data_IF_584292926944
#
_entry.id   IF_584292926944
#
_cell.length_a   1.000
_cell.length_b   1.000
_cell.length_c   1.000
_cell.angle_alpha   90.00
_cell.angle_beta   90.00
_cell.angle_gamma   90.00
#
_symmetry.space_group_name_H-M   'P 1'
#
loop_
_entity.id
_entity.type
_entity.pdbx_description
1 polymer ?
#
# COMPACT_ATOMS: atom_id res chain seq x y z
N UNK A 1 -28.61 36.47 7.41
CA UNK A 1 -27.16 35.94 7.14
C UNK A 1 -26.73 34.85 8.16
N UNK A 2 -27.25 33.22 7.33
CA UNK A 2 -26.69 32.31 8.71
C UNK A 2 -25.40 31.95 8.07
N UNK A 3 -24.58 31.88 8.93
CA UNK A 3 -22.66 31.46 8.28
C UNK A 3 -22.83 30.08 8.35
N UNK A 4 -22.61 29.49 6.73
CA UNK A 4 -22.33 28.33 6.78
C UNK A 4 -21.44 27.74 7.85
N UNK A 5 -21.90 26.69 8.79
CA UNK A 5 -21.10 25.67 9.28
C UNK A 5 -20.02 24.99 8.31
N UNK A 6 -18.66 25.12 8.53
CA UNK A 6 -17.30 24.53 7.17
C UNK A 6 -17.66 23.27 8.11
N UNK A 7 -18.29 22.76 7.36
CA UNK A 7 -17.99 20.78 8.03
C UNK A 7 -16.48 20.66 8.26
N UNK A 8 -16.32 19.77 9.37
CA UNK A 8 -14.61 19.18 9.00
C UNK A 8 -13.85 18.81 7.83
N UNK A 9 -14.82 18.03 7.51
CA UNK A 9 -14.55 17.45 6.40
C UNK A 9 -14.49 18.04 5.02
N UNK A 10 -15.09 19.41 4.68
CA UNK A 10 -15.22 19.96 4.15
C UNK A 10 -13.97 20.07 2.70
N UNK A 11 -12.28 20.51 3.71
CA UNK A 11 -11.27 20.66 3.37
C UNK A 11 -10.34 19.43 3.85
N UNK A 12 -9.73 19.02 2.57
CA UNK A 12 -8.52 17.71 2.86
C UNK A 12 -7.54 18.47 3.46
N UNK A 13 -7.05 19.66 3.18
CA UNK A 13 -6.01 19.71 4.28
C UNK A 13 -5.92 20.28 5.80
N UNK A 14 -7.70 20.50 6.10
CA UNK A 14 -7.66 20.43 7.89
C UNK A 14 -7.71 18.86 8.17
N UNK A 15 -8.21 18.15 7.19
CA UNK A 15 -8.36 16.78 8.12
C UNK A 15 -7.00 16.10 8.13
N UNK A 16 -6.12 16.34 7.15
CA UNK A 16 -4.87 16.22 6.92
C UNK A 16 -4.06 16.71 8.04
N UNK A 17 -4.06 17.95 8.72
CA UNK A 17 -3.88 18.56 9.64
C UNK A 17 -4.43 18.21 10.93
N UNK A 18 -5.51 17.70 11.18
CA UNK A 18 -5.88 17.35 12.13
C UNK A 18 -5.39 15.68 12.24
N UNK A 19 -5.54 14.65 11.62
CA UNK A 19 -4.92 13.40 11.46
C UNK A 19 -3.08 13.80 11.89
N UNK A 20 -2.46 14.17 11.41
CA UNK A 20 -0.97 14.59 11.32
C UNK A 20 -0.74 15.21 12.86
N UNK A 21 -1.64 15.73 13.49
CA UNK A 21 -1.80 16.35 14.55
C UNK A 21 -1.61 14.99 15.67
N UNK A 22 -2.33 14.59 15.85
CA UNK A 22 -3.34 13.20 16.79
C UNK A 22 -2.02 12.34 16.61
N UNK A 23 -2.21 11.58 18.17
CA UNK A 23 -0.95 10.07 18.12
C UNK A 23 -2.11 8.91 17.78
N UNK A 24 -3.10 8.89 17.14
CA UNK A 24 -3.78 8.42 16.83
C UNK A 24 -3.50 6.98 15.88
N UNK A 25 -2.91 7.21 14.94
CA UNK A 25 -1.78 6.31 13.83
C UNK A 25 -1.07 5.04 14.89
N UNK A 26 -0.09 6.34 15.91
CA UNK A 26 0.84 5.68 16.20
C UNK A 26 0.27 4.52 17.31
N UNK A 27 -1.15 4.92 17.99
CA UNK A 27 -1.97 4.00 19.00
C UNK A 27 -2.37 2.82 18.14
N UNK A 28 -3.03 3.36 16.96
CA UNK A 28 -3.59 1.94 16.26
C UNK A 28 -2.52 1.00 16.19
N UNK A 29 -1.86 1.49 15.44
CA UNK A 29 -0.24 0.98 15.09
C UNK A 29 0.11 -0.04 16.59
N UNK A 30 0.63 0.42 17.56
CA UNK A 30 0.59 -0.20 18.82
C UNK A 30 -0.03 -0.98 19.00
N UNK A 31 -1.55 -0.92 19.01
CA UNK A 31 -2.19 -2.32 19.56
C UNK A 31 -2.46 -3.13 18.28
N UNK A 32 -2.31 -2.65 17.19
CA UNK A 32 -2.82 -4.11 16.23
C UNK A 32 -1.20 -4.77 16.65
N UNK A 33 0.50 -4.16 16.84
CA UNK A 33 1.12 -5.02 17.05
C UNK A 33 1.22 -6.02 18.37
N UNK A 34 0.03 -5.69 19.23
CA UNK A 34 0.11 -6.68 20.56
C UNK A 34 -0.79 -7.75 20.21
N UNK A 35 -1.81 -7.70 19.22
CA UNK A 35 -2.36 -8.28 18.53
C UNK A 35 -1.64 -9.79 17.82
N UNK A 36 -0.25 -9.26 17.57
CA UNK A 36 0.15 -9.87 16.34
C UNK A 36 0.97 -10.99 17.72
N UNK A 37 1.34 -10.74 19.01
CA UNK A 37 1.66 -11.54 19.72
C UNK A 37 0.85 -12.96 19.57
N UNK A 38 0.07 -13.31 19.65
CA UNK A 38 -1.12 -14.87 18.89
C UNK A 38 -1.26 -14.76 17.73
N UNK A 39 -0.82 -14.24 16.72
CA UNK A 39 -1.09 -14.51 15.52
C UNK A 39 0.20 -15.64 15.11
N UNK A 40 -0.41 -16.24 14.16
CA UNK A 40 0.84 -17.27 13.47
C UNK A 40 0.28 -17.42 12.14
N UNK A 41 1.42 -17.91 11.56
CA UNK A 41 1.77 -18.02 9.85
C UNK A 41 0.77 -19.37 9.96
N UNK A 42 -0.21 -19.43 8.84
CA UNK A 42 -1.14 -20.57 8.65
C UNK A 42 -1.31 -21.17 7.45
N UNK A 43 -0.04 -20.09 6.51
CA UNK A 43 -0.04 -20.84 5.19
C UNK A 43 1.47 -20.50 4.63
N UNK A 44 1.72 -20.38 3.67
CA UNK A 44 3.16 -19.78 3.36
C UNK A 44 3.59 -18.39 3.20
N UNK A 45 3.16 -17.59 3.76
CA UNK A 45 3.07 -16.18 4.39
C UNK A 45 2.44 -15.67 5.03
N UNK A 46 2.24 -14.52 5.76
CA UNK A 46 1.88 -13.79 7.19
C UNK A 46 1.14 -12.71 5.56
N UNK A 47 -0.22 -12.41 6.16
CA UNK A 47 -0.96 -11.80 4.70
C UNK A 47 -1.73 -10.90 5.39
N UNK A 48 -1.29 -9.60 5.37
CA UNK A 48 -1.68 -8.19 5.78
C UNK A 48 -2.73 -8.11 4.47
N UNK A 49 -4.23 -7.01 4.65
CA UNK A 49 -4.83 -6.57 4.13
C UNK A 49 -5.46 -5.13 4.50
N UNK A 50 -4.96 -4.45 4.05
CA UNK A 50 -5.22 -2.69 4.70
C UNK A 50 -6.51 -2.08 3.83
N UNK A 51 -7.45 -1.57 4.27
CA UNK A 51 -8.57 -1.37 3.52
C UNK A 51 -8.53 -0.08 2.97
N UNK A 52 -7.75 0.81 3.57
CA UNK A 52 -7.40 2.17 3.39
C UNK A 52 -5.95 2.70 4.21
N UNK A 53 -5.36 2.47 3.44
CA UNK A 53 -3.47 2.54 4.41
C UNK A 53 -3.17 3.86 3.99
N UNK A 54 -3.72 5.05 3.41
CA UNK A 54 -3.49 6.20 3.75
C UNK A 54 -1.80 6.91 3.54
N UNK A 55 -1.05 7.24 4.23
CA UNK A 55 0.35 7.97 4.18
C UNK A 55 1.34 6.58 4.30
N UNK A 56 0.48 5.65 4.52
CA UNK A 56 1.59 3.95 5.02
C UNK A 56 2.30 4.11 6.77
N UNK A 57 1.55 5.30 7.42
CA UNK A 57 2.33 5.50 8.86
C UNK A 57 2.05 3.97 9.38
N UNK A 58 0.61 3.53 9.84
CA UNK A 58 0.27 3.07 10.46
C UNK A 58 0.85 1.47 9.90
N UNK A 59 0.50 1.29 8.60
CA UNK A 59 1.11 -0.67 8.08
C UNK A 59 2.50 -0.60 7.99
N UNK A 60 3.32 0.98 8.03
CA UNK A 60 5.26 0.49 8.16
C UNK A 60 5.25 0.51 8.99
N UNK A 61 4.58 0.67 10.39
CA UNK A 61 4.75 0.66 11.81
C UNK A 61 4.34 -0.70 12.04
N UNK A 62 3.27 -1.31 11.87
CA UNK A 62 3.15 -2.59 11.84
C UNK A 62 3.96 -3.85 11.58
N UNK A 63 4.63 -3.14 10.23
CA UNK A 63 5.54 -4.12 9.15
C UNK A 63 6.94 -4.62 10.02
N UNK A 64 7.20 -3.68 10.54
CA UNK A 64 8.28 -3.63 11.75
C UNK A 64 7.86 -4.24 12.76
N UNK A 65 6.69 -4.29 13.47
CA UNK A 65 6.56 -5.20 14.38
C UNK A 65 6.39 -6.97 13.45
N UNK A 66 5.94 -6.83 12.69
CA UNK A 66 5.48 -8.50 12.29
C UNK A 66 7.52 -8.78 11.66
N UNK A 67 8.11 -8.09 11.40
CA UNK A 67 9.38 -8.50 10.87
C UNK A 67 10.06 -9.18 12.12
N UNK A 68 9.81 -8.25 13.11
CA UNK A 68 10.34 -8.63 14.62
C UNK A 68 9.85 -10.24 15.21
N UNK A 69 8.86 -10.14 14.61
CA UNK A 69 8.14 -11.92 14.64
C UNK A 69 8.51 -12.49 13.93
N UNK A 70 8.22 -12.20 12.88
CA UNK A 70 8.51 -13.60 11.59
C UNK A 70 9.50 -12.83 10.76
N UNK A 71 11.36 -12.47 10.91
CA UNK A 71 11.49 -12.44 10.23
C UNK A 71 12.61 -12.72 8.90
N UNK A 72 12.12 -14.09 8.74
CA UNK A 72 12.66 -14.92 7.60
C UNK A 72 10.88 -15.12 6.84
N UNK A 73 10.04 -15.15 7.58
CA UNK A 73 9.00 -15.91 6.59
C UNK A 73 8.73 -14.59 5.65
N UNK A 74 7.81 -15.15 4.63
CA UNK A 74 6.90 -14.52 3.29
C UNK A 74 5.98 -13.54 3.90
N UNK A 75 6.46 -12.26 3.74
CA UNK A 75 5.45 -11.21 3.90
C UNK A 75 4.68 -10.77 2.83
N UNK A 76 3.06 -10.76 2.64
CA UNK A 76 2.29 -10.12 1.80
C UNK A 76 1.59 -9.35 2.01
N UNK A 77 1.43 -7.80 2.08
CA UNK A 77 0.75 -7.02 1.90
C UNK A 77 0.46 -6.49 1.18
N UNK A 78 -1.84 -6.18 0.83
CA UNK A 78 -2.47 -5.09 -0.10
C UNK A 78 -2.89 -4.09 0.61
N UNK A 79 -2.60 -3.15 0.08
CA UNK A 79 -2.94 -1.82 0.44
C UNK A 79 -3.79 -1.19 -0.63
N UNK A 80 -4.84 -0.78 -0.05
CA UNK A 80 -5.74 -0.13 -0.68
C UNK A 80 -5.85 1.30 -0.51
N UNK A 81 -5.31 1.99 -1.78
CA UNK A 81 -5.30 3.58 -1.22
C UNK A 81 -6.36 4.14 -2.94
N UNK A 82 -6.69 5.09 -2.82
CA UNK A 82 -7.25 5.85 -4.00
C UNK A 82 -6.52 7.14 -3.91
N UNK A 83 -5.72 7.91 -2.82
CA UNK A 83 -5.08 9.10 -2.66
C UNK A 83 -3.56 9.28 -3.70
N UNK A 84 -3.24 9.55 -4.68
CA UNK A 84 -2.05 9.75 -4.93
C UNK A 84 -1.03 10.44 -3.91
N UNK A 85 -1.55 11.45 -2.95
CA UNK A 85 -0.39 12.09 -2.22
C UNK A 85 -0.24 10.93 -1.02
N UNK A 86 -1.51 10.32 -0.59
CA UNK A 86 -0.71 9.53 0.40
C UNK A 86 -0.12 7.82 -0.53
N UNK A 87 -0.49 8.26 -1.32
CA UNK A 87 0.69 7.19 -2.46
C UNK A 87 2.08 7.21 -2.47
N UNK A 88 2.08 8.75 -2.63
CA UNK A 88 3.57 8.78 -2.49
C UNK A 88 4.08 9.34 -1.07
N UNK A 89 3.34 9.08 0.26
CA UNK A 89 3.66 9.58 0.96
C UNK A 89 3.99 7.92 1.61
N UNK A 90 3.38 7.13 1.48
CA UNK A 90 3.77 5.65 1.98
C UNK A 90 5.25 5.47 1.03
N UNK A 91 5.64 5.67 -0.04
CA UNK A 91 6.13 4.60 -1.00
C UNK A 91 7.29 5.41 -0.13
N UNK A 92 7.46 6.69 0.57
CA UNK A 92 9.11 7.49 0.89
C UNK A 92 9.33 6.75 2.51
N UNK A 93 8.12 5.82 3.05
CA UNK A 93 8.58 4.90 3.96
C UNK A 93 8.84 3.47 3.90
N UNK A 94 8.08 2.99 2.63
CA UNK A 94 8.51 1.36 2.30
C UNK A 94 9.98 1.13 1.81
N UNK A 95 10.88 1.94 1.92
CA UNK A 95 12.42 1.68 1.52
C UNK A 95 12.84 1.43 2.68
N UNK A 96 12.36 1.72 3.74
CA UNK A 96 12.72 1.38 4.85
C UNK A 96 12.71 -0.40 5.38
N UNK A 97 11.58 -0.52 5.00
CA UNK A 97 10.42 -1.61 5.14
C UNK A 97 11.40 -2.90 4.58
N UNK A 98 11.08 -2.66 3.17
CA UNK A 98 12.03 -3.60 2.12
C UNK A 98 13.47 -3.74 2.15
N UNK A 99 14.25 -2.52 2.85
CA UNK A 99 15.47 -3.57 3.56
C UNK A 99 15.50 -4.10 4.57
N UNK A 100 14.31 -3.96 5.75
CA UNK A 100 14.65 -4.48 6.94
C UNK A 100 14.10 -6.00 6.42
N UNK A 101 12.86 -6.41 5.95
CA UNK A 101 12.50 -7.37 5.47
C UNK A 101 12.30 -7.85 3.93
N UNK A 102 13.85 -8.98 3.91
CA UNK A 102 13.85 -9.56 2.84
C UNK A 102 12.29 -9.75 1.05
N UNK A 103 11.53 -10.62 2.83
CA UNK A 103 10.92 -11.79 1.79
C UNK A 103 9.36 -10.90 1.72
N UNK A 104 9.84 -9.19 1.44
CA UNK A 104 8.08 -8.66 1.48
C UNK A 104 7.81 -8.11 -0.07
N UNK A 105 6.72 -9.05 0.11
CA UNK A 105 5.98 -8.23 -1.05
C UNK A 105 4.81 -7.01 -0.99
N UNK A 106 4.28 -6.27 -1.41
CA UNK A 106 3.67 -4.77 -1.02
C UNK A 106 3.01 -4.62 -2.17
N UNK A 107 1.70 -5.24 -2.17
CA UNK A 107 0.85 -4.78 -3.49
C UNK A 107 -0.01 -3.35 -3.03
N UNK A 108 -0.38 -2.41 -4.01
CA UNK A 108 -0.70 -1.72 -4.25
C UNK A 108 -2.24 -1.40 -4.91
N UNK A 109 -3.26 -1.18 -4.66
CA UNK A 109 -4.62 -1.12 -5.31
C UNK A 109 -5.52 0.35 -5.56
N UNK A 110 -6.01 0.61 -6.19
CA UNK A 110 -7.06 1.86 -6.50
C UNK A 110 -8.46 0.82 -6.58
N UNK A 111 -8.48 -0.36 -6.65
CA UNK A 111 -9.83 -1.12 -6.52
C UNK A 111 -10.59 -0.90 -5.90
N UNK A 112 -11.77 -0.86 -6.15
CA UNK A 112 -13.23 -1.15 -4.53
C UNK A 112 -12.71 -2.07 -3.50
N UNK A 113 -13.18 -1.84 -2.60
CA UNK A 113 -13.58 -3.00 -1.80
C UNK A 113 -14.06 -4.30 -2.39
N UNK A 114 -14.74 -3.92 -2.75
CA UNK A 114 -15.92 -4.97 -3.55
C UNK A 114 -15.39 -5.85 -4.69
N UNK A 115 -14.62 -5.23 -5.02
CA UNK A 115 -14.11 -5.98 -6.29
C UNK A 115 -12.27 -6.94 -5.64
N UNK A 116 -12.12 -6.41 -4.47
CA UNK A 116 -11.07 -7.09 -4.07
C UNK A 116 -11.51 -8.49 -2.97
N UNK A 117 -12.69 -8.09 -2.91
CA UNK A 117 -13.56 -9.42 -1.96
C UNK A 117 -13.75 -10.34 -3.03
N UNK A 118 -14.24 -10.01 -4.36
CA UNK A 118 -15.09 -10.69 -5.43
C UNK A 118 -14.22 -11.14 -5.79
N UNK A 119 -12.53 -11.27 -5.91
CA UNK A 119 -11.39 -11.39 -6.73
C UNK A 119 -11.69 -11.00 -7.96
N UNK A 120 -12.14 -10.27 -8.49
CA UNK A 120 -12.77 -9.53 -9.85
C UNK A 120 -11.15 -8.39 -10.14
N UNK A 121 -10.05 -8.90 -10.20
CA UNK A 121 -8.92 -8.11 -10.42
C UNK A 121 -9.17 -8.09 -12.17
N UNK A 122 -9.14 -9.06 -12.71
CA UNK A 122 -9.44 -9.14 -14.30
C UNK A 122 -9.79 -7.80 -15.40
N UNK A 123 -10.09 -6.86 -14.28
CA UNK A 123 -10.02 -5.28 -15.09
C UNK A 123 -9.40 -4.60 -14.81
N UNK A 124 -8.35 -5.16 -14.00
CA UNK A 124 -7.08 -4.04 -13.07
C UNK A 124 -5.74 -4.01 -13.61
N UNK A 125 -4.70 -3.21 -14.73
CA UNK A 125 -4.06 -3.09 -14.77
C UNK A 125 -2.74 -3.87 -14.12
N UNK A 126 -1.55 -4.33 -14.44
CA UNK A 126 -0.86 -5.37 -13.78
C UNK A 126 0.46 -4.24 -13.94
N UNK A 127 1.30 -3.93 -12.79
CA UNK A 127 2.17 -3.49 -12.54
C UNK A 127 2.99 -3.57 -11.75
N UNK A 128 4.22 -4.53 -12.39
CA UNK A 128 5.18 -4.99 -11.54
C UNK A 128 6.66 -4.05 -11.11
N UNK A 129 7.28 -3.79 -9.89
CA UNK A 129 8.13 -3.17 -9.54
C UNK A 129 9.19 -4.17 -9.14
N UNK A 130 10.12 -4.35 -9.66
CA UNK A 130 11.42 -5.34 -8.72
C UNK A 130 12.23 -3.93 -8.55
N UNK A 131 12.50 -4.24 -7.02
CA UNK A 131 13.50 -3.44 -6.64
C UNK A 131 15.25 -4.22 -6.15
N UNK A 132 15.77 -3.41 -6.62
CA UNK A 132 17.25 -3.50 -6.85
C UNK A 132 18.11 -2.90 -6.17
N UNK A 133 19.13 -3.90 -5.42
CA UNK A 133 20.03 -3.08 -4.43
C UNK A 133 20.07 -3.55 -3.08
N UNK A 134 21.04 -3.31 -2.16
CA UNK A 134 21.39 -3.50 -0.74
C UNK A 134 20.85 -2.68 0.70
N UNK A 135 20.02 -1.41 0.10
CA UNK A 135 20.26 -0.37 0.91
C UNK A 135 18.83 0.26 0.76
N UNK A 136 18.57 0.69 2.18
CA UNK A 136 17.26 1.32 2.21
C UNK A 136 17.19 2.31 1.25
N UNK A 137 18.25 3.67 1.07
CA UNK A 137 18.62 4.29 0.04
C UNK A 137 18.23 4.24 -1.01
N UNK A 138 18.60 2.83 -1.82
CA UNK A 138 18.73 2.45 -3.07
C UNK A 138 17.44 2.34 -3.24
N UNK A 139 16.68 1.40 -2.19
CA UNK A 139 15.03 1.55 -2.32
C UNK A 139 14.11 2.06 -2.58
N UNK A 140 14.48 3.45 -1.67
CA UNK A 140 13.94 4.63 -1.46
C UNK A 140 13.96 5.67 -2.85
N UNK A 141 14.92 5.35 -3.24
CA UNK A 141 15.31 6.33 -5.17
C UNK A 141 14.18 5.89 -5.89
N UNK A 142 14.37 4.21 -5.89
CA UNK A 142 13.63 3.80 -6.82
C UNK A 142 11.83 3.55 -6.58
N UNK A 143 11.58 3.96 -5.22
CA UNK A 143 10.55 3.91 -4.82
C UNK A 143 9.82 5.45 -5.08
N UNK A 144 10.93 6.46 -4.57
CA UNK A 144 9.86 7.81 -5.30
C UNK A 144 10.03 7.77 -6.86
N UNK A 145 10.40 7.62 -7.46
CA UNK A 145 10.34 7.72 -8.88
C UNK A 145 9.03 6.92 -9.06
N UNK A 146 8.30 5.77 -8.72
CA UNK A 146 6.95 5.52 -9.02
C UNK A 146 5.69 6.57 -8.59
N UNK A 147 5.77 7.41 -7.94
CA UNK A 147 4.70 8.51 -7.98
C UNK A 147 4.58 8.55 -9.29
N UNK A 148 5.09 8.89 -10.48
CA UNK A 148 5.15 9.09 -11.48
C UNK A 148 4.52 7.81 -12.69
N UNK A 149 4.96 7.08 -12.05
CA UNK A 149 4.47 5.87 -12.92
C UNK A 149 3.09 5.52 -12.33
N UNK A 150 2.44 5.68 -11.20
CA UNK A 150 1.22 5.53 -10.23
C UNK A 150 0.20 6.48 -11.38
N UNK A 151 0.75 8.16 -11.05
CA UNK A 151 -0.10 8.44 -11.34
C UNK A 151 -0.52 8.80 -13.34
N UNK A 152 0.54 8.22 -14.26
CA UNK A 152 0.31 8.28 -15.27
C UNK A 152 -0.77 6.73 -15.08
N UNK A 153 -0.94 5.44 -14.84
CA UNK A 153 -1.29 4.61 -14.70
C UNK A 153 -2.60 4.58 -13.98
N UNK A 154 -2.73 5.49 -13.25
CA UNK A 154 -3.99 5.26 -13.25
C UNK A 154 -5.07 6.30 -13.77
N UNK A 155 -4.99 7.05 -14.71
CA UNK A 155 -5.24 8.07 -15.52
C UNK A 155 -5.75 9.35 -14.83
N UNK A 156 -4.92 9.67 -14.11
CA UNK A 156 -5.25 11.13 -13.34
C UNK A 156 -5.42 11.95 -13.80
N UNK A 157 -6.74 12.52 -14.12
CA UNK A 157 -6.25 13.95 -14.84
C UNK A 157 -6.80 15.19 -13.71
N UNK A 158 -6.32 16.28 -13.84
CA UNK A 158 -6.29 17.53 -13.30
C UNK A 158 -7.54 17.95 -13.88
N UNK A 159 -8.83 17.69 -12.89
CA UNK A 159 -9.84 18.37 -12.86
C UNK A 159 -9.72 19.91 -11.81
N UNK A 160 -9.96 20.79 -12.66
CA UNK A 160 -9.89 21.94 -11.96
C UNK A 160 -10.92 22.46 -10.88
N UNK A 161 -12.01 21.72 -11.13
CA UNK A 161 -13.65 22.04 -10.35
C UNK A 161 -13.21 21.22 -8.81
N UNK A 162 -12.54 20.29 -8.57
CA UNK A 162 -12.57 19.08 -7.81
C UNK A 162 -11.05 18.95 -7.35
N UNK A 163 -11.04 19.35 -5.75
CA UNK A 163 -9.83 19.05 -4.96
C UNK A 163 -9.31 17.64 -4.74
N UNK A 164 -9.80 16.69 -5.41
CA UNK A 164 -9.84 15.22 -5.05
C UNK A 164 -9.90 14.67 -5.94
N UNK A 165 -8.73 14.43 -6.85
CA UNK A 165 -7.85 13.22 -8.18
C UNK A 165 -8.27 11.96 -7.95
N UNK A 166 -9.25 11.83 -8.62
CA UNK A 166 -9.76 9.71 -8.31
C UNK A 166 -9.74 9.48 -9.73
N UNK A 167 -8.48 8.37 -9.81
CA UNK A 167 -8.29 7.53 -10.67
C UNK A 167 -9.51 6.86 -11.47
N UNK A 168 -9.17 7.17 -12.27
CA UNK A 168 -9.73 6.41 -13.70
C UNK A 168 -9.50 4.88 -13.98
N UNK A 169 -8.18 4.55 -14.33
CA UNK A 169 -7.95 3.19 -14.27
C UNK A 169 -7.27 2.44 -13.43
N UNK A 170 -7.88 1.50 -12.81
CA UNK A 170 -7.87 0.36 -12.06
C UNK A 170 -6.56 -0.35 -12.22
N UNK A 171 -5.48 -0.05 -10.92
CA UNK A 171 -4.28 -1.16 -11.07
C UNK A 171 -4.10 -2.07 -9.93
N UNK A 172 -3.40 -3.09 -10.20
CA UNK A 172 -2.56 -3.54 -9.15
C UNK A 172 -1.30 -3.37 -9.25
N UNK A 173 -0.67 -2.84 -8.36
CA UNK A 173 0.81 -2.68 -8.44
C UNK A 173 1.75 -3.61 -7.32
N UNK A 174 2.75 -4.46 -8.08
CA UNK A 174 3.47 -5.43 -6.39
C UNK A 174 4.60 -4.93 -6.83
N UNK A 175 4.94 -4.26 -5.67
CA UNK A 175 6.67 -4.47 -5.29
C UNK A 175 6.89 -5.17 -4.58
N UNK A 176 9.00 -5.53 -5.14
CA UNK A 176 9.28 -6.54 -4.67
C UNK A 176 10.56 -6.61 -4.77
N UNK A 177 11.47 -7.48 -3.74
CA UNK A 177 12.52 -7.12 -4.25
C UNK A 177 13.56 -8.43 -5.05
N UNK A 178 14.26 -8.17 -5.87
CA UNK A 178 15.00 -9.02 -6.91
C UNK A 178 15.10 -10.37 -6.08
N UNK A 179 16.37 -10.46 -4.77
CA UNK A 179 16.57 -10.75 -4.03
C UNK A 179 16.04 -11.99 -3.13
N UNK A 180 14.66 -11.31 -3.13
CA UNK A 180 13.68 -12.34 -2.47
C UNK A 180 13.49 -14.06 -2.76
N UNK A 181 13.15 -15.08 -1.47
CA UNK A 181 13.02 -15.89 -2.16
C UNK A 181 11.50 -16.54 -2.19
N UNK A 182 10.43 -15.80 -2.33
CA UNK A 182 9.00 -16.13 -2.50
C UNK A 182 9.19 -15.87 -4.20
N UNK A 183 8.59 -17.35 -3.95
CA UNK A 183 8.21 -17.59 -6.06
C UNK A 183 7.55 -16.84 -6.39
N UNK A 184 7.47 -15.43 -6.73
CA UNK A 184 5.89 -15.61 -7.70
C UNK A 184 5.28 -15.93 -8.78
N UNK A 185 5.92 -17.39 -9.38
CA UNK A 185 5.69 -17.94 -10.04
C UNK A 185 4.23 -18.06 -10.53
N UNK A 186 3.15 -18.14 -8.95
CA UNK A 186 2.05 -18.65 -8.79
C UNK A 186 1.04 -17.57 -9.69
N UNK A 187 1.72 -16.57 -9.56
CA UNK A 187 0.51 -15.11 -9.92
C UNK A 187 0.66 -15.01 -12.10
N UNK A 188 1.95 -16.14 -12.72
CA UNK A 188 1.68 -15.73 -13.60
C UNK A 188 0.77 -17.03 -14.00
N UNK A 189 1.08 -18.24 -13.89
CA UNK A 189 0.60 -19.61 -14.26
C UNK A 189 -1.14 -19.07 -13.99
N UNK A 190 -1.62 -18.60 -13.11
CA UNK A 190 -3.25 -19.08 -12.45
C UNK A 190 -3.88 -18.03 -13.51
N UNK A 191 -3.10 -17.10 -14.46
CA UNK A 191 -3.92 -16.39 -15.43
C UNK A 191 -3.80 -17.31 -16.84
N UNK A 192 -2.84 -18.11 -17.14
CA UNK A 192 -2.74 -18.60 -18.41
C UNK A 192 -3.52 -20.06 -18.18
N UNK A 193 -3.75 -20.91 -16.85
CA UNK A 193 -4.89 -22.16 -17.00
C UNK A 193 -6.27 -21.76 -17.17
N UNK A 194 -6.24 -20.81 -17.43
CA UNK A 194 -8.40 -19.96 -17.04
C UNK A 194 -8.17 -19.95 -18.89
N UNK A 195 -7.66 -20.05 -19.98
CA UNK A 195 -7.79 -19.47 -21.17
C UNK A 195 -7.48 -20.89 -22.29
N UNK A 196 -7.05 -22.20 -21.53
CA UNK A 196 -7.39 -23.52 -22.18
C UNK A 196 -8.75 -24.42 -22.21
#
# INVERSE_FOLDING_TARGET
MGAKKSDFFDSRDKYLSFVNSTNEKSRIAFQLAKYLKNSKITKDAFRIFDAGTGDGSVICTLLSAVHDKFPEDPIIVVGKEISIDDINSLLNYLGYRFFEHKNLVFCITNASYREINDNRFTDCKLIKKELVGNSSFSFNQQLMNMGEVIRKNWDIKEDTSSTILRPRQKTLMVIYRRDQKICLLYTSDAADDRLS
#
